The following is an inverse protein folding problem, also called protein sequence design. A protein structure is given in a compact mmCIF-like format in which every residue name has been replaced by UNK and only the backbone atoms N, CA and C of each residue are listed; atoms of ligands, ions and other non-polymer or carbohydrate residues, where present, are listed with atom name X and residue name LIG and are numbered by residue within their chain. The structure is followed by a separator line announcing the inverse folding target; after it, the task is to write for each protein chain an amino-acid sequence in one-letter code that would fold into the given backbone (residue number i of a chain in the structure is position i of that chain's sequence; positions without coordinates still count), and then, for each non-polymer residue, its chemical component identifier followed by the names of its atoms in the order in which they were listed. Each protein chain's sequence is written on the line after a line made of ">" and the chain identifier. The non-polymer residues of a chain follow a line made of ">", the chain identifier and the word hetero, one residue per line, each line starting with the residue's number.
data_IF_476290709868
#
_entry.id   IF_476290709868
#
_cell.length_a   1.000
_cell.length_b   1.000
_cell.length_c   1.000
_cell.angle_alpha   90.00
_cell.angle_beta   90.00
_cell.angle_gamma   90.00
#
_symmetry.space_group_name_H-M   'P 1'
#
loop_
_entity.id
_entity.type
_entity.pdbx_description
1 polymer ?
#
# COMPACT_ATOMS: atom_id res chain seq x y z
N UNK A 1 31.69 8.19 -8.20
CA UNK A 1 30.74 7.53 -9.37
C UNK A 1 29.84 8.89 -8.88
N UNK A 2 28.98 9.27 -10.13
CA UNK A 2 27.92 10.05 -10.08
C UNK A 2 27.08 9.31 -9.36
N UNK A 3 26.12 10.51 -8.33
CA UNK A 3 24.94 10.39 -7.78
C UNK A 3 24.13 10.05 -8.58
N UNK A 4 22.86 8.95 -9.16
CA UNK A 4 21.87 9.00 -9.32
C UNK A 4 20.55 8.34 -9.10
N UNK A 5 19.59 9.05 -9.26
CA UNK A 5 18.32 8.55 -8.32
C UNK A 5 17.62 8.44 -9.00
N UNK A 6 16.20 7.89 -8.88
CA UNK A 6 15.34 7.56 -9.45
C UNK A 6 13.58 8.77 -8.50
N UNK A 7 13.37 9.10 -9.64
CA UNK A 7 11.88 9.52 -9.62
C UNK A 7 11.24 8.58 -8.31
N UNK A 8 10.90 9.32 -7.06
CA UNK A 8 9.95 9.21 -5.45
C UNK A 8 8.89 8.71 -6.22
N UNK A 9 8.29 9.07 -6.86
CA UNK A 9 6.83 9.27 -7.57
C UNK A 9 6.48 9.79 -8.59
N UNK A 10 6.86 8.42 -9.46
CA UNK A 10 6.51 9.01 -10.73
C UNK A 10 5.34 10.00 -11.49
N UNK A 11 5.66 10.61 -12.35
CA UNK A 11 4.54 11.75 -12.64
C UNK A 11 3.65 12.50 -11.95
N UNK A 12 4.39 12.85 -10.76
CA UNK A 12 3.47 13.85 -9.81
C UNK A 12 4.70 15.24 -10.07
N UNK A 13 3.83 15.72 -10.11
CA UNK A 13 4.04 17.21 -10.62
C UNK A 13 5.05 17.83 -9.21
N UNK A 14 6.23 18.79 -9.23
CA UNK A 14 6.85 19.14 -8.12
C UNK A 14 6.28 21.22 -7.77
N UNK A 15 5.79 21.25 -6.50
CA UNK A 15 5.24 22.05 -6.28
C UNK A 15 6.08 23.01 -5.43
N UNK A 16 7.20 22.23 -4.91
CA UNK A 16 7.65 23.22 -3.69
C UNK A 16 9.26 23.05 -4.21
N UNK A 17 10.51 23.71 -4.25
CA UNK A 17 11.60 23.12 -4.68
C UNK A 17 12.62 23.54 -3.35
N UNK A 18 13.73 22.49 -3.47
CA UNK A 18 14.83 23.04 -2.44
C UNK A 18 15.25 24.33 -2.18
N UNK A 19 15.46 25.13 -1.05
CA UNK A 19 15.72 26.27 -1.19
C UNK A 19 15.53 27.09 -0.01
N UNK A 20 16.27 28.39 0.34
CA UNK A 20 15.50 29.21 1.23
C UNK A 20 14.38 29.98 1.02
N UNK A 21 13.41 30.16 1.65
CA UNK A 21 12.36 31.09 1.01
C UNK A 21 11.87 32.30 2.65
N UNK A 22 11.37 32.97 2.26
CA UNK A 22 10.83 34.00 3.33
C UNK A 22 9.72 32.98 3.91
N UNK A 23 9.45 32.56 4.97
CA UNK A 23 8.75 32.29 5.96
C UNK A 23 7.45 33.22 6.05
N UNK A 24 6.44 32.89 5.77
CA UNK A 24 5.40 34.04 6.02
C UNK A 24 4.19 33.60 6.89
N UNK A 25 4.36 34.10 8.23
CA UNK A 25 3.54 33.43 9.37
C UNK A 25 1.83 34.13 9.36
N UNK A 26 1.20 32.92 9.62
CA UNK A 26 -0.31 33.77 9.35
C UNK A 26 -0.65 35.01 9.74
N UNK A 27 0.07 36.11 10.48
CA UNK A 27 0.14 37.15 11.33
C UNK A 27 1.05 38.12 10.77
N UNK A 28 1.58 38.17 9.37
CA UNK A 28 2.13 38.95 8.67
C UNK A 28 3.50 39.14 8.80
N UNK A 29 4.06 38.78 10.28
CA UNK A 29 5.51 38.93 10.59
C UNK A 29 6.42 37.99 9.68
N UNK A 30 7.55 39.03 8.90
CA UNK A 30 8.57 38.22 8.52
C UNK A 30 9.29 37.64 9.44
N UNK A 31 9.53 36.22 9.56
CA UNK A 31 10.38 35.49 10.00
C UNK A 31 11.53 35.30 9.10
N UNK A 32 12.85 34.71 9.76
CA UNK A 32 14.28 34.51 8.94
C UNK A 32 14.25 33.64 8.04
N UNK A 33 14.51 33.55 6.85
CA UNK A 33 14.36 32.94 6.09
C UNK A 33 14.39 31.42 6.28
N UNK A 34 13.23 30.44 5.96
CA UNK A 34 13.49 29.04 6.73
C UNK A 34 13.84 27.87 5.12
N UNK A 35 14.97 27.08 5.38
CA UNK A 35 15.72 26.39 4.33
C UNK A 35 14.25 25.43 4.29
N UNK A 36 13.86 25.27 2.70
CA UNK A 36 12.88 24.23 2.16
C UNK A 36 14.13 22.89 2.14
N UNK A 37 14.11 21.80 2.92
CA UNK A 37 15.66 21.14 2.99
C UNK A 37 15.22 19.87 1.91
N UNK A 38 14.25 19.96 1.18
CA UNK A 38 13.83 18.78 0.53
C UNK A 38 12.52 19.40 -0.93
N UNK A 39 12.15 18.38 -1.44
CA UNK A 39 11.54 19.11 -2.80
C UNK A 39 10.10 18.09 -2.56
N UNK A 40 8.69 18.98 -2.82
CA UNK A 40 7.78 18.56 -2.52
C UNK A 40 7.00 17.86 -3.78
N UNK A 41 6.55 17.12 -4.09
CA UNK A 41 5.61 16.46 -4.91
C UNK A 41 4.29 16.63 -4.66
N UNK A 42 3.57 17.00 -5.27
CA UNK A 42 1.71 17.09 -5.09
C UNK A 42 1.58 15.66 -5.69
N UNK A 43 1.09 14.65 -5.09
CA UNK A 43 0.42 13.24 -5.26
C UNK A 43 -0.95 13.56 -4.32
N UNK A 44 -1.70 12.11 -4.66
CA UNK A 44 -2.84 12.37 -4.05
C UNK A 44 -2.12 11.36 -2.65
N UNK A 45 -3.08 11.08 -1.77
CA UNK A 45 -3.11 10.58 -0.54
C UNK A 45 -3.03 9.54 -1.18
N UNK A 46 -2.05 8.19 0.10
CA UNK A 46 -2.14 6.70 -0.63
C UNK A 46 -1.77 6.59 -2.14
N UNK A 47 -0.93 7.70 -2.83
CA UNK A 47 -0.29 7.24 -4.16
C UNK A 47 1.41 6.02 -3.73
N UNK A 48 1.44 5.55 -4.08
CA UNK A 48 3.10 4.93 -3.87
C UNK A 48 4.32 5.78 -3.76
N UNK A 49 5.03 5.55 -2.77
CA UNK A 49 6.69 6.03 -3.04
C UNK A 49 7.28 5.39 -2.93
N UNK A 50 8.33 5.72 -4.05
CA UNK A 50 10.00 4.73 -4.43
C UNK A 50 11.05 5.06 -3.65
N UNK A 51 12.12 4.22 -3.23
CA UNK A 51 13.07 4.13 -2.92
C UNK A 51 13.80 4.81 -4.46
N UNK A 52 14.53 6.10 -3.91
CA UNK A 52 14.86 6.69 -4.99
C UNK A 52 16.67 5.98 -5.53
N UNK A 53 16.75 4.96 -4.62
CA UNK A 53 18.30 4.55 -4.73
C UNK A 53 18.00 3.09 -3.94
N UNK A 54 19.00 1.98 -4.24
CA UNK A 54 19.22 0.82 -3.59
C UNK A 54 20.32 1.27 -2.22
N UNK A 55 19.28 0.75 -0.90
CA UNK A 55 20.24 0.88 0.55
C UNK A 55 19.34 0.48 1.33
N UNK A 56 19.87 1.24 2.86
CA UNK A 56 19.56 0.18 4.09
C UNK A 56 18.48 1.07 4.85
N UNK A 57 17.55 1.19 5.27
CA UNK A 57 16.81 2.10 5.94
C UNK A 57 17.53 1.93 7.45
N UNK A 58 17.37 3.25 7.95
CA UNK A 58 18.35 3.91 8.64
C UNK A 58 17.53 4.63 9.92
N UNK A 59 16.09 5.07 9.37
CA UNK A 59 14.86 5.50 10.41
C UNK A 59 13.77 4.88 9.36
N UNK A 60 12.56 4.86 10.01
CA UNK A 60 11.43 4.64 10.14
C UNK A 60 10.44 4.79 11.22
N UNK A 61 9.41 5.73 11.27
CA UNK A 61 8.93 6.17 12.54
C UNK A 61 8.06 7.77 12.48
N UNK A 62 7.85 8.12 13.41
CA UNK A 62 6.88 9.06 13.39
C UNK A 62 8.75 10.47 13.80
N UNK A 63 8.62 11.28 12.66
CA UNK A 63 9.44 12.33 12.58
C UNK A 63 8.83 13.40 13.25
N UNK A 64 9.49 13.81 14.61
CA UNK A 64 8.78 14.90 15.64
C UNK A 64 9.02 16.57 15.19
N UNK A 65 10.20 16.40 14.20
CA UNK A 65 10.41 17.50 13.70
C UNK A 65 9.89 18.22 12.48
N UNK A 66 8.05 17.92 12.52
CA UNK A 66 7.16 18.18 11.86
C UNK A 66 7.29 17.04 10.65
N UNK A 67 8.32 16.08 10.39
CA UNK A 67 8.26 15.61 9.43
C UNK A 67 6.90 14.27 9.49
N UNK A 68 6.30 13.65 10.70
CA UNK A 68 5.59 13.27 10.82
C UNK A 68 5.60 11.54 10.15
N UNK A 69 4.80 10.66 9.77
CA UNK A 69 5.44 9.56 9.54
C UNK A 69 6.48 9.69 8.39
N UNK A 70 7.77 9.16 8.63
CA UNK A 70 8.33 9.06 7.84
C UNK A 70 9.75 8.09 7.62
N UNK A 71 10.42 7.70 6.54
CA UNK A 71 11.17 6.58 6.24
C UNK A 71 12.92 7.65 5.99
N UNK A 72 13.69 7.07 6.28
CA UNK A 72 15.50 7.16 5.67
C UNK A 72 16.10 5.92 5.21
N UNK A 73 16.31 6.14 4.09
CA UNK A 73 17.71 5.26 3.12
C UNK A 73 19.14 5.66 3.06
N UNK A 74 19.59 5.26 3.85
CA UNK A 74 21.06 5.27 3.71
C UNK A 74 21.51 4.69 2.59
N UNK A 75 22.75 4.81 2.31
CA UNK A 75 24.02 4.55 1.54
C UNK A 75 25.50 4.49 2.23
N UNK A 76 26.58 4.57 1.27
CA UNK A 76 27.83 4.81 1.69
C UNK A 76 28.10 6.34 2.13
N UNK A 77 27.73 7.29 0.95
CA UNK A 77 28.13 8.60 0.50
C UNK A 77 26.78 9.49 0.85
N UNK A 78 25.05 9.14 0.59
CA UNK A 78 24.28 9.94 0.90
C UNK A 78 23.31 8.98 1.52
N UNK A 79 21.86 9.89 1.45
CA UNK A 79 20.47 9.64 2.32
C UNK A 79 19.11 10.27 1.73
N UNK A 80 18.92 9.15 1.30
CA UNK A 80 17.30 10.02 1.65
C UNK A 80 16.29 10.23 2.40
N UNK A 81 15.40 11.20 2.38
CA UNK A 81 14.53 11.01 3.52
C UNK A 81 12.90 11.43 2.82
N UNK A 82 12.30 10.42 3.37
CA UNK A 82 10.73 10.72 2.57
C UNK A 82 9.48 11.15 3.92
N UNK A 83 8.93 12.18 4.09
CA UNK A 83 8.30 12.64 5.13
C UNK A 83 6.78 12.91 4.64
N UNK A 84 6.04 13.14 5.84
CA UNK A 84 4.37 13.18 5.36
C UNK A 84 3.74 11.80 4.86
N UNK A 85 4.27 10.90 5.28
CA UNK A 85 3.50 9.32 4.98
C UNK A 85 2.12 9.27 5.52
N UNK A 86 1.45 8.21 4.78
CA UNK A 86 -0.08 8.21 5.31
C UNK A 86 -0.12 7.68 6.78
N UNK A 87 1.11 6.64 6.21
CA UNK A 87 0.97 5.39 7.53
C UNK A 87 2.22 5.29 7.93
N UNK A 88 2.34 5.07 8.86
CA UNK A 88 3.99 4.10 9.41
C UNK A 88 4.36 3.13 8.04
N UNK A 89 5.64 3.12 7.89
CA UNK A 89 5.86 1.65 6.70
C UNK A 89 6.01 0.78 7.43
N UNK A 90 5.97 -0.63 6.88
CA UNK A 90 6.11 -2.23 7.56
C UNK A 90 7.70 -2.18 7.76
N UNK A 91 8.67 -1.23 6.90
CA UNK A 91 10.17 -1.09 6.59
C UNK A 91 10.28 -1.09 8.53
N UNK A 92 11.79 -1.50 8.57
CA UNK A 92 12.52 -1.32 9.83
C UNK A 92 14.01 -0.60 9.79
N UNK A 93 14.66 -0.01 10.62
CA UNK A 93 16.03 0.08 10.90
C UNK A 93 16.91 -1.32 10.28
N UNK A 94 17.59 -1.21 9.54
CA UNK A 94 18.58 -2.15 9.12
C UNK A 94 17.72 -2.85 7.84
N UNK A 95 17.15 -2.90 7.22
CA UNK A 95 15.97 -3.57 6.43
C UNK A 95 16.47 -3.02 5.01
N UNK A 96 17.16 -4.11 4.00
CA UNK A 96 17.29 -3.55 2.62
C UNK A 96 16.41 -3.18 1.77
N UNK A 97 16.26 -2.26 1.15
CA UNK A 97 15.35 -1.61 0.09
C UNK A 97 16.06 -1.55 -0.78
N UNK A 98 15.79 -2.35 -2.35
CA UNK A 98 16.24 -2.13 -3.55
C UNK A 98 15.66 -0.23 -4.43
N UNK A 99 16.21 0.04 -5.55
CA UNK A 99 15.91 1.48 -6.25
C UNK A 99 14.51 0.87 -6.66
N UNK A 100 13.55 2.21 -6.53
CA UNK A 100 11.81 1.50 -7.10
C UNK A 100 11.28 1.51 -6.36
N UNK A 101 11.56 0.43 -5.32
CA UNK A 101 11.17 -0.62 -4.44
C UNK A 101 9.69 0.39 -4.00
N UNK A 102 8.64 0.06 -3.32
CA UNK A 102 7.33 0.72 -2.61
C UNK A 102 7.95 0.45 -1.43
N UNK A 103 8.10 1.91 -0.45
CA UNK A 103 8.79 1.72 0.84
C UNK A 103 7.40 2.82 1.83
N UNK A 104 6.37 3.31 0.73
CA UNK A 104 5.37 3.57 1.51
C UNK A 104 4.31 4.08 0.88
N UNK A 105 3.41 4.79 1.41
CA UNK A 105 2.22 5.92 0.66
C UNK A 105 2.19 7.39 0.67
N UNK A 106 2.18 8.51 -0.18
CA UNK A 106 1.75 9.92 0.17
C UNK A 106 0.63 9.90 1.32
N UNK A 107 0.94 10.74 2.03
CA UNK A 107 -0.22 11.04 3.14
C UNK A 107 -0.23 12.65 3.11
N UNK A 108 -0.43 13.41 4.74
CA UNK A 108 -0.44 14.81 5.21
C UNK A 108 -0.34 14.50 6.43
N UNK A 109 0.40 13.48 7.28
CA UNK A 109 0.71 13.79 8.77
C UNK A 109 1.95 14.67 8.56
N UNK A 110 1.89 15.49 10.20
CA UNK A 110 2.84 16.42 10.40
C UNK A 110 2.34 17.39 10.15
N UNK A 111 3.69 18.17 10.17
CA UNK A 111 3.68 19.80 9.67
C UNK A 111 3.01 19.81 7.83
N UNK A 112 1.95 19.58 7.33
CA UNK A 112 1.63 19.65 6.04
C UNK A 112 0.23 20.25 5.66
N UNK A 113 0.66 20.73 4.77
CA UNK A 113 -0.58 21.84 4.42
C UNK A 113 -2.04 21.37 3.50
N UNK A 114 -1.33 19.51 2.71
CA UNK A 114 -2.19 18.61 1.82
C UNK A 114 -1.49 17.83 1.74
N UNK A 115 -2.06 16.83 0.93
CA UNK A 115 -1.26 15.93 0.70
C UNK A 115 -0.29 15.64 -0.07
N UNK A 116 1.01 15.16 -0.30
CA UNK A 116 2.03 15.45 -0.85
C UNK A 116 3.26 14.95 -0.44
N UNK A 117 4.25 14.52 -1.02
CA UNK A 117 5.82 13.85 -0.89
C UNK A 117 6.97 15.08 -0.68
N UNK A 118 7.45 15.12 0.46
CA UNK A 118 8.38 15.68 0.73
C UNK A 118 9.86 14.81 0.67
N UNK A 119 10.47 15.09 -0.14
CA UNK A 119 11.88 14.55 -0.28
C UNK A 119 12.77 15.05 -0.70
N UNK A 120 13.96 14.56 0.80
CA UNK A 120 14.90 15.25 1.02
C UNK A 120 16.12 14.27 0.60
N UNK A 121 17.63 14.73 0.05
CA UNK A 121 18.28 14.25 0.21
C UNK A 121 19.58 14.83 0.86
N UNK A 122 20.77 14.19 1.13
CA UNK A 122 21.58 14.24 2.14
C UNK A 122 22.67 13.87 1.73
N UNK A 123 24.17 14.87 1.34
CA UNK A 123 25.56 13.90 1.17
C UNK A 123 26.55 14.49 1.92
N UNK A 124 27.15 13.86 2.40
CA UNK A 124 28.44 13.81 3.08
C UNK A 124 27.33 14.71 4.67
N UNK A 125 26.37 14.77 5.30
CA UNK A 125 25.78 15.21 6.42
C UNK A 125 25.23 16.75 6.02
N UNK A 126 25.10 17.15 4.37
CA UNK A 126 24.19 18.94 4.38
C UNK A 126 23.51 18.27 3.62
N UNK A 127 22.17 19.02 3.48
CA UNK A 127 20.91 19.52 2.73
C UNK A 127 21.16 19.48 1.70
N UNK A 128 20.47 18.85 0.36
CA UNK A 128 21.23 19.42 -0.57
C UNK A 128 19.88 19.47 -2.01
N UNK A 129 19.57 19.83 -3.07
CA UNK A 129 18.13 20.00 -3.45
C UNK A 129 18.77 18.28 -4.53
N UNK A 130 17.62 17.49 -4.32
CA UNK A 130 17.31 16.60 -4.95
C UNK A 130 17.17 16.53 -6.36
N UNK A 131 16.48 17.79 -6.98
CA UNK A 131 16.31 17.58 -8.63
C UNK A 131 17.17 17.12 -9.53
N UNK A 132 18.67 17.99 -9.14
CA UNK A 132 19.83 17.49 -10.29
C UNK A 132 20.36 16.64 -10.22
N UNK A 133 20.15 15.57 -9.46
CA UNK A 133 20.69 13.84 -8.93
C UNK A 133 19.54 12.61 -9.31
N UNK A 134 18.00 13.30 -10.12
CA UNK A 134 16.91 12.43 -10.61
C UNK A 134 16.80 12.09 -12.25
N UNK A 135 17.37 11.40 -12.53
CA UNK A 135 18.21 10.81 -13.70
C UNK A 135 17.18 9.74 -14.55
N UNK A 136 16.11 9.27 -14.00
CA UNK A 136 15.83 8.46 -14.40
C UNK A 136 14.37 8.36 -13.67
N UNK A 137 13.19 8.41 -14.14
CA UNK A 137 11.68 7.77 -13.87
C UNK A 137 11.19 6.37 -13.66
N UNK A 138 11.41 5.79 -12.86
CA UNK A 138 10.90 4.34 -12.59
C UNK A 138 9.39 3.84 -13.02
N UNK A 139 8.94 3.01 -13.85
CA UNK A 139 7.84 2.54 -14.47
C UNK A 139 6.58 3.00 -13.49
N UNK A 140 5.88 3.62 -14.16
CA UNK A 140 4.58 3.71 -13.24
C UNK A 140 4.13 2.14 -12.68
N UNK A 141 3.93 2.28 -11.20
CA UNK A 141 3.31 1.01 -10.36
C UNK A 141 2.10 0.40 -10.94
N UNK A 142 2.24 -0.68 -11.57
CA UNK A 142 0.68 -1.57 -11.83
C UNK A 142 -0.21 -1.17 -10.95
N UNK A 143 -1.45 -0.23 -11.85
CA UNK A 143 -2.58 -0.18 -10.73
C UNK A 143 -2.58 -0.98 -10.09
N UNK A 144 -2.92 -0.77 -8.24
CA UNK A 144 -3.45 -1.67 -7.27
C UNK A 144 -4.69 -2.38 -8.19
N UNK A 145 -4.79 -3.41 -8.50
CA UNK A 145 -5.94 -4.38 -8.40
C UNK A 145 -7.05 -3.61 -7.38
N UNK A 146 -8.11 -3.50 -8.17
CA UNK A 146 -9.15 -2.33 -7.22
C UNK A 146 -9.50 -3.77 -5.72
N UNK A 147 -8.77 -3.34 -5.02
CA UNK A 147 -9.34 -4.10 -3.43
C UNK A 147 -10.46 -4.82 -3.46
N UNK A 148 -10.68 -5.84 -3.37
CA UNK A 148 -12.03 -6.29 -3.50
C UNK A 148 -12.63 -5.56 -2.67
N UNK A 149 -14.41 -4.98 -3.01
CA UNK A 149 -14.74 -4.16 -2.26
C UNK A 149 -15.27 -4.90 -0.75
N UNK A 150 -14.82 -4.37 0.37
CA UNK A 150 -15.10 -4.92 1.85
C UNK A 150 -16.24 -5.79 1.37
N UNK A 151 -16.31 -6.85 1.75
CA UNK A 151 -17.47 -7.89 1.65
C UNK A 151 -18.25 -7.22 2.81
N UNK A 152 -19.63 -6.74 3.03
CA UNK A 152 -20.05 -6.14 4.26
C UNK A 152 -19.79 -6.89 5.40
N UNK A 153 -19.20 -6.45 6.53
CA UNK A 153 -19.03 -7.41 7.59
C UNK A 153 -20.87 -7.99 8.45
N UNK A 154 -20.63 -9.02 8.13
CA UNK A 154 -21.59 -9.99 8.96
C UNK A 154 -21.32 -9.86 9.71
N UNK A 155 -22.14 -8.94 10.52
CA UNK A 155 -22.73 -9.10 11.84
C UNK A 155 -23.85 -10.38 12.11
N UNK A 156 -23.34 -11.21 12.86
CA UNK A 156 -24.39 -12.11 13.82
C UNK A 156 -25.18 -13.42 13.28
N UNK A 157 -25.16 -14.51 12.81
CA UNK A 157 -26.13 -15.42 12.86
C UNK A 157 -25.40 -15.91 11.13
N UNK A 158 -25.25 -16.47 10.45
CA UNK A 158 -25.44 -17.05 9.59
C UNK A 158 -23.96 -18.64 9.33
N UNK A 159 -24.65 -19.30 10.00
CA UNK A 159 -24.93 -20.59 9.13
C UNK A 159 -26.00 -21.51 8.73
N UNK A 160 -25.73 -21.95 7.16
CA UNK A 160 -25.17 -23.01 7.41
C UNK A 160 -24.32 -23.23 6.15
N UNK A 161 -23.16 -23.82 5.80
CA UNK A 161 -22.45 -24.03 5.10
C UNK A 161 -22.24 -25.48 4.29
N UNK A 162 -22.51 -25.86 2.88
CA UNK A 162 -23.21 -26.91 2.35
C UNK A 162 -22.07 -26.94 0.95
N UNK A 163 -21.52 -27.67 0.77
CA UNK A 163 -20.86 -27.88 -0.27
C UNK A 163 -21.67 -29.07 -1.24
N UNK A 164 -21.84 -28.90 -2.36
CA UNK A 164 -22.22 -30.06 -3.68
C UNK A 164 -21.29 -30.25 -4.75
N UNK A 165 -20.66 -31.13 -4.79
CA UNK A 165 -19.69 -32.31 -5.33
C UNK A 165 -20.08 -33.13 -6.24
N UNK A 166 -19.52 -33.20 -7.67
CA UNK A 166 -19.93 -34.61 -8.30
C UNK A 166 -19.14 -35.73 -7.94
N UNK A 167 -19.53 -37.08 -7.69
CA UNK A 167 -19.17 -38.15 -7.19
C UNK A 167 -18.20 -38.70 -8.55
N UNK A 168 -18.05 -37.77 -9.47
CA UNK A 168 -16.93 -38.29 -10.52
C UNK A 168 -15.73 -38.05 -10.03
N UNK A 169 -15.45 -37.20 -9.41
CA UNK A 169 -13.73 -36.14 -9.06
C UNK A 169 -13.35 -35.38 -10.29
N UNK A 170 -14.24 -34.50 -10.28
CA UNK A 170 -13.94 -33.26 -11.07
C UNK A 170 -14.61 -32.66 -10.54
N UNK A 171 -13.94 -30.94 -10.52
CA UNK A 171 -14.52 -29.48 -10.22
C UNK A 171 -15.66 -29.43 -9.72
N UNK A 172 -16.10 -29.81 -8.63
CA UNK A 172 -17.82 -28.93 -8.14
C UNK A 172 -17.78 -28.00 -7.71
N UNK A 173 -18.67 -27.35 -8.30
CA UNK A 173 -19.31 -25.70 -8.44
C UNK A 173 -19.34 -25.84 -6.37
N UNK A 174 -19.21 -24.86 -6.32
CA UNK A 174 -19.88 -25.06 -4.70
C UNK A 174 -20.41 -24.08 -4.39
N UNK A 175 -21.65 -24.08 -3.76
CA UNK A 175 -22.77 -22.73 -3.14
C UNK A 175 -23.33 -23.11 -1.81
N UNK A 176 -23.29 -21.81 -1.31
CA UNK A 176 -23.73 -21.10 -0.12
C UNK A 176 -25.23 -21.71 -0.32
N UNK A 177 -25.42 -21.61 1.09
CA UNK A 177 -27.09 -21.41 1.44
C UNK A 177 -27.59 -20.37 2.37
N UNK A 178 -28.54 -19.78 1.68
CA UNK A 178 -28.88 -18.34 2.38
C UNK A 178 -29.72 -18.87 3.94
N UNK A 179 -29.95 -17.97 4.92
CA UNK A 179 -30.95 -18.61 6.03
C UNK A 179 -32.46 -18.60 5.43
N UNK A 180 -32.45 -17.66 4.27
CA UNK A 180 -33.93 -17.96 3.46
C UNK A 180 -34.31 -19.19 2.29
N UNK A 181 -32.92 -19.88 2.57
CA UNK A 181 -33.16 -21.50 1.89
C UNK A 181 -33.12 -21.46 0.44
N UNK A 182 -32.14 -20.14 -0.28
CA UNK A 182 -31.52 -19.52 -1.59
C UNK A 182 -30.22 -20.54 -1.48
N UNK A 183 -30.03 -20.62 -2.57
CA UNK A 183 -28.73 -21.12 -3.18
C UNK A 183 -27.91 -19.83 -3.80
N UNK A 184 -26.88 -19.34 -3.57
CA UNK A 184 -25.82 -18.77 -4.31
C UNK A 184 -24.25 -19.16 -4.55
N UNK A 185 -24.22 -19.42 -5.80
CA UNK A 185 -23.12 -19.33 -6.43
C UNK A 185 -21.47 -19.04 -5.48
N UNK A 186 -20.83 -19.93 -5.12
CA UNK A 186 -19.65 -19.19 -4.72
C UNK A 186 -18.65 -18.91 -5.77
N UNK A 187 -18.16 -18.08 -6.49
CA UNK A 187 -16.85 -17.72 -7.15
C UNK A 187 -15.59 -17.92 -6.82
N UNK A 188 -15.41 -19.20 -7.15
CA UNK A 188 -14.05 -19.94 -6.11
C UNK A 188 -12.87 -19.42 -7.00
N UNK A 189 -11.62 -18.84 -7.31
CA UNK A 189 -10.30 -18.85 -7.50
C UNK A 189 -10.02 -20.54 -7.79
N UNK A 190 -9.40 -20.87 -9.00
CA UNK A 190 -9.12 -22.00 -9.26
C UNK A 190 -8.56 -23.18 -8.06
N UNK A 191 -8.18 -22.59 -6.87
CA UNK A 191 -7.64 -23.45 -5.64
C UNK A 191 -8.41 -23.73 -4.97
N UNK A 192 -9.91 -23.33 -4.47
CA UNK A 192 -10.73 -23.91 -3.45
C UNK A 192 -11.04 -25.00 -3.53
N UNK A 193 -11.62 -25.39 -4.77
CA UNK A 193 -12.60 -26.59 -4.98
C UNK A 193 -11.59 -28.30 -4.37
N UNK A 194 -10.06 -28.00 -4.85
CA UNK A 194 -9.66 -29.19 -4.15
C UNK A 194 -9.89 -29.25 -2.46
N UNK A 195 -9.38 -28.16 -1.99
CA UNK A 195 -8.97 -28.49 0.07
C UNK A 195 -10.55 -28.27 0.26
N UNK A 196 -11.91 -27.48 -0.08
CA UNK A 196 -12.99 -27.81 -0.09
C UNK A 196 -13.19 -29.71 0.39
N UNK A 197 -12.88 -30.24 -1.12
CA UNK A 197 -13.36 -31.74 -0.89
C UNK A 197 -12.43 -32.61 0.00
N UNK A 198 -11.33 -32.10 -0.16
CA UNK A 198 -10.32 -32.84 1.29
C UNK A 198 -10.54 -32.50 2.60
N UNK A 199 -11.01 -31.34 2.63
CA UNK A 199 -11.58 -30.63 4.43
C UNK A 199 -13.09 -32.08 4.70
N UNK A 200 -13.92 -32.27 3.75
CA UNK A 200 -14.92 -32.97 4.04
C UNK A 200 -14.71 -34.24 4.36
N UNK A 201 -13.67 -35.06 3.93
CA UNK A 201 -12.71 -36.21 4.03
C UNK A 201 -12.81 -36.24 5.68
N UNK A 202 -12.41 -35.13 5.65
CA UNK A 202 -11.53 -35.36 7.49
C UNK A 202 -12.42 -34.74 8.60
N UNK A 203 -13.73 -34.44 9.05
CA UNK A 203 -14.68 -34.26 9.65
C UNK A 203 -14.01 -33.06 10.67
N UNK A 204 -14.82 -31.96 10.28
CA UNK A 204 -15.37 -30.99 11.20
C UNK A 204 -15.76 -29.16 10.70
N UNK A 205 -16.23 -29.70 9.14
CA UNK A 205 -17.53 -28.45 8.83
C UNK A 205 -18.52 -29.80 8.12
N UNK A 206 -19.68 -28.66 8.60
CA UNK A 206 -21.16 -29.59 8.40
C UNK A 206 -21.26 -29.75 6.86
N UNK A 207 -20.34 -30.89 6.01
CA UNK A 207 -20.83 -30.70 4.60
C UNK A 207 -21.66 -31.12 4.16
N UNK A 208 -22.79 -31.32 3.80
CA UNK A 208 -23.61 -32.20 3.44
C UNK A 208 -23.50 -31.70 1.87
N UNK A 209 -22.37 -33.08 1.20
CA UNK A 209 -22.99 -33.48 -0.07
C UNK A 209 -24.49 -33.39 -0.76
N UNK A 210 -24.87 -31.97 -1.11
CA UNK A 210 -25.90 -32.35 -1.63
C UNK A 210 -25.84 -32.53 -3.12
N UNK A 211 -27.04 -33.35 -3.91
CA UNK A 211 -27.15 -34.72 -5.03
C UNK A 211 -27.29 -33.14 -6.01
N UNK A 212 -26.74 -33.06 -7.35
CA UNK A 212 -26.79 -31.27 -8.74
C UNK A 212 -28.72 -31.68 -8.49
N UNK A 213 -29.57 -32.98 -8.85
CA UNK A 213 -30.68 -33.28 -9.13
C UNK A 213 -31.61 -32.49 -7.42
N UNK A 214 -31.15 -32.67 -6.33
CA UNK A 214 -31.97 -31.67 -5.21
C UNK A 214 -31.43 -30.31 -5.37
N UNK A 215 -30.09 -29.93 -5.64
CA UNK A 215 -29.92 -28.65 -5.66
C UNK A 215 -30.65 -27.75 -6.77
N UNK A 216 -31.25 -28.19 -7.86
CA UNK A 216 -31.99 -27.91 -8.82
C UNK A 216 -33.04 -27.10 -8.51
N UNK A 217 -33.64 -28.35 -7.06
CA UNK A 217 -34.98 -27.88 -5.91
C UNK A 217 -34.76 -26.50 -5.58
N UNK A 218 -33.72 -26.55 -5.12
CA UNK A 218 -33.13 -25.05 -4.30
C UNK A 218 -33.92 -23.26 -4.77
N UNK A 219 -34.29 -22.76 -5.06
CA UNK A 219 -34.39 -21.20 -5.12
C UNK A 219 -33.27 -20.53 -5.34
N UNK A 220 -32.56 -19.90 -6.32
CA UNK A 220 -31.45 -18.59 -6.56
C UNK A 220 -31.65 -17.70 -5.98
N UNK A 221 -30.82 -17.19 -5.59
CA UNK A 221 -30.70 -15.73 -4.22
C UNK A 221 -30.54 -15.07 -5.53
#
# INVERSE_FOLDING_TARGET
>A
MAIKLLHPVPGAPVTARFGWRPAFTENGVWVPAMLHNGTDYAAKAGTPIRAMHSGRVTFAGWDYAGGGNAIKIGSAQYSTMFLHMQSPTKLRPGDHVSAGQIVGYVGSTGMSTGAHLHAMLQIGGQWVDPLPYITATPAPAPKPKPKPKPIPQEDEEMEPQFIAGKKDGTNGKVYQLTAAGKRRLVPSPEWTARRAVEAASGNKIPVGLVPDAELAKIPQA
#
